data_IF_298807846207
#
_entry.id   IF_298807846207
#
_cell.length_a   1.000
_cell.length_b   1.000
_cell.length_c   1.000
_cell.angle_alpha   90.00
_cell.angle_beta   90.00
_cell.angle_gamma   90.00
#
_symmetry.space_group_name_H-M   'P 1'
#
loop_
_entity.id
_entity.type
_entity.pdbx_description
1 polymer ?
#
# COMPACT_ATOMS: atom_id res chain seq x y z
N UNK A 1 -38.80 -2.29 35.14
CA UNK A 1 -37.89 -2.81 34.16
C UNK A 1 -38.61 -2.17 33.21
N UNK A 2 -39.94 -1.50 32.26
CA UNK A 2 -40.18 -0.97 31.65
C UNK A 2 -39.57 0.46 30.99
N UNK A 3 -39.41 1.66 32.04
CA UNK A 3 -39.04 2.72 32.20
C UNK A 3 -37.30 2.48 31.80
N UNK A 4 -36.51 1.89 32.60
CA UNK A 4 -35.77 1.66 32.35
C UNK A 4 -35.28 1.67 30.74
N UNK A 5 -35.28 0.24 30.53
CA UNK A 5 -35.74 -0.07 28.65
C UNK A 5 -35.77 0.97 27.96
N UNK A 6 -36.73 1.73 28.22
CA UNK A 6 -37.67 2.61 27.06
C UNK A 6 -36.35 3.62 27.01
N UNK A 7 -35.84 4.13 28.35
CA UNK A 7 -34.83 5.13 28.19
C UNK A 7 -33.76 5.15 27.58
N UNK A 8 -33.34 3.46 27.45
CA UNK A 8 -31.87 2.99 27.35
C UNK A 8 -32.33 2.73 25.09
N UNK A 9 -33.53 2.38 24.98
CA UNK A 9 -33.91 2.43 23.42
C UNK A 9 -34.08 3.48 22.90
N UNK A 10 -34.36 4.83 23.63
CA UNK A 10 -34.21 6.29 23.33
C UNK A 10 -32.85 6.82 23.31
N UNK A 11 -32.12 6.47 24.05
CA UNK A 11 -30.57 6.90 23.66
C UNK A 11 -29.86 5.96 22.95
N UNK A 12 -30.13 4.84 22.46
CA UNK A 12 -29.40 3.94 21.57
C UNK A 12 -29.62 4.91 20.25
N UNK A 13 -31.36 5.10 19.96
CA UNK A 13 -31.51 6.01 18.82
C UNK A 13 -31.54 7.60 18.56
N UNK A 14 -30.98 7.87 19.42
CA UNK A 14 -30.64 9.75 19.54
C UNK A 14 -29.04 9.25 19.54
N UNK A 15 -28.23 8.06 19.44
CA UNK A 15 -26.57 7.53 19.04
C UNK A 15 -26.55 7.52 17.67
N UNK A 16 -27.36 6.51 17.59
CA UNK A 16 -27.45 6.18 15.48
C UNK A 16 -28.04 7.30 15.05
N UNK A 17 -28.81 7.93 15.80
CA UNK A 17 -28.69 9.57 14.69
C UNK A 17 -28.07 10.13 14.54
N UNK A 18 -27.38 10.74 15.49
CA UNK A 18 -26.13 11.39 15.58
C UNK A 18 -25.12 10.96 15.07
N UNK A 19 -24.67 9.65 14.78
CA UNK A 19 -24.03 8.84 14.43
C UNK A 19 -23.54 9.18 13.10
N UNK A 20 -25.25 8.65 12.59
CA UNK A 20 -25.49 8.64 10.68
C UNK A 20 -25.26 10.20 10.43
N UNK A 21 -25.71 10.52 11.05
CA UNK A 21 -25.47 12.18 10.75
C UNK A 21 -23.90 12.76 10.74
N UNK A 22 -23.10 12.42 11.48
CA UNK A 22 -21.77 12.39 11.04
C UNK A 22 -21.55 11.99 10.37
N UNK A 23 -21.68 10.49 9.86
CA UNK A 23 -21.15 9.85 8.81
C UNK A 23 -21.39 11.05 7.40
N UNK A 24 -22.66 11.50 7.04
CA UNK A 24 -23.10 12.25 6.53
C UNK A 24 -22.69 13.06 6.09
N UNK A 25 -22.25 13.69 7.09
CA UNK A 25 -21.68 14.78 6.87
C UNK A 25 -20.17 14.48 6.87
N UNK A 26 -19.18 13.52 6.91
CA UNK A 26 -18.01 13.20 6.82
C UNK A 26 -18.06 13.25 4.87
N UNK A 27 -19.11 12.38 4.32
CA UNK A 27 -19.27 12.26 2.98
C UNK A 27 -19.17 12.97 2.03
N UNK A 28 -19.50 14.36 2.39
CA UNK A 28 -19.15 15.71 2.15
C UNK A 28 -18.00 16.41 2.27
N UNK A 29 -17.22 15.67 2.55
CA UNK A 29 -15.43 16.39 2.60
C UNK A 29 -15.25 16.77 1.34
N UNK A 30 -15.43 16.08 0.18
CA UNK A 30 -14.38 16.22 -0.84
C UNK A 30 -15.50 17.06 -1.78
N UNK A 31 -16.83 17.19 -1.88
CA UNK A 31 -18.02 17.97 -2.11
C UNK A 31 -17.61 19.84 -1.35
N UNK A 32 -17.40 19.50 -0.50
CA UNK A 32 -17.12 21.07 0.40
C UNK A 32 -15.73 21.45 -0.30
N UNK A 33 -14.58 20.80 -0.48
CA UNK A 33 -13.55 21.23 -1.09
C UNK A 33 -13.80 21.46 -2.41
N UNK A 34 -14.73 21.23 -3.26
CA UNK A 34 -14.73 21.46 -4.86
C UNK A 34 -14.23 20.48 -5.75
N UNK A 35 -13.66 19.32 -4.81
CA UNK A 35 -12.72 17.63 -5.72
C UNK A 35 -13.88 17.20 -6.42
N UNK A 36 -14.19 16.53 -7.33
CA UNK A 36 -14.78 15.32 -8.08
C UNK A 36 -14.14 13.82 -7.28
N UNK A 37 -14.85 13.23 -7.62
CA UNK A 37 -14.87 11.92 -7.24
C UNK A 37 -16.14 10.94 -7.10
N UNK A 38 -16.38 9.27 -7.08
CA UNK A 38 -16.95 8.58 -6.96
C UNK A 38 -18.17 8.58 -5.71
N UNK A 39 -19.48 8.87 -5.64
CA UNK A 39 -20.54 9.27 -4.92
C UNK A 39 -19.94 8.09 -3.75
N UNK A 40 -19.71 7.91 -2.51
CA UNK A 40 -19.81 6.94 -1.21
C UNK A 40 -21.11 6.19 -0.91
N UNK A 41 -21.25 4.61 -1.26
CA UNK A 41 -22.29 4.70 -0.69
C UNK A 41 -21.75 4.35 0.60
N UNK A 42 -23.71 4.72 1.58
CA UNK A 42 -23.70 4.77 3.22
C UNK A 42 -22.64 3.26 3.83
N UNK A 43 -21.94 3.78 4.59
CA UNK A 43 -21.44 2.86 5.74
C UNK A 43 -20.00 2.31 4.92
N UNK A 44 -19.69 1.96 3.33
CA UNK A 44 -18.97 1.13 2.50
C UNK A 44 -17.83 2.12 2.10
N UNK A 45 -18.24 3.37 1.80
CA UNK A 45 -17.52 4.73 1.15
C UNK A 45 -17.96 3.99 -0.30
N UNK A 46 -16.59 3.51 -1.26
CA UNK A 46 -16.66 3.15 -2.68
C UNK A 46 -16.16 1.73 -2.46
N UNK A 47 -16.20 0.91 -1.66
CA UNK A 47 -16.06 -0.53 -1.82
C UNK A 47 -17.02 -1.36 -2.63
N UNK A 48 -17.97 -1.12 -2.99
CA UNK A 48 -18.80 -1.52 -3.63
C UNK A 48 -18.34 -1.46 -5.23
N UNK A 49 -17.64 -0.39 -5.73
CA UNK A 49 -16.88 0.11 -7.14
C UNK A 49 -15.49 -1.04 -7.40
N UNK A 50 -14.79 -0.72 -6.09
CA UNK A 50 -13.65 -1.82 -5.86
C UNK A 50 -13.89 -3.21 -5.83
N UNK A 51 -14.94 -3.98 -5.64
CA UNK A 51 -15.31 -5.54 -5.74
C UNK A 51 -16.26 -5.14 -7.37
N UNK A 52 -16.60 -4.42 -7.86
CA UNK A 52 -16.79 -4.55 -9.44
C UNK A 52 -15.87 -4.15 -10.09
N UNK A 53 -15.20 -3.67 -9.89
CA UNK A 53 -13.81 -3.40 -10.69
C UNK A 53 -12.80 -4.86 -10.41
N UNK A 54 -12.87 -5.74 -9.70
CA UNK A 54 -11.96 -6.73 -9.31
C UNK A 54 -11.13 -6.24 -8.57
N UNK A 55 -10.44 -5.23 -8.71
CA UNK A 55 -8.59 -4.76 -8.16
C UNK A 55 -8.69 -3.33 -7.85
N UNK A 56 -8.57 -2.58 -6.52
CA UNK A 56 -8.34 -1.31 -6.13
C UNK A 56 -7.76 -0.55 -7.76
N UNK A 57 -6.63 -1.26 -8.20
CA UNK A 57 -6.03 -0.18 -9.41
C UNK A 57 -6.55 -0.33 -10.21
N UNK A 58 -7.83 -1.11 -10.83
CA UNK A 58 -8.78 -0.90 -11.91
C UNK A 58 -9.58 0.33 -11.73
N UNK A 59 -10.45 0.15 -10.36
CA UNK A 59 -11.49 1.60 -10.18
C UNK A 59 -11.01 2.20 -10.25
N UNK A 60 -9.24 2.72 -9.29
CA UNK A 60 -8.40 4.13 -9.49
C UNK A 60 -8.72 4.37 -10.70
N UNK A 61 -8.15 3.57 -11.87
CA UNK A 61 -7.58 3.81 -13.25
C UNK A 61 -9.27 4.43 -14.05
N UNK A 62 -10.06 3.80 -13.65
CA UNK A 62 -11.55 4.04 -14.19
C UNK A 62 -11.85 5.55 -13.73
N UNK A 63 -11.72 5.79 -12.10
CA UNK A 63 -11.90 6.87 -11.78
C UNK A 63 -11.11 8.05 -12.05
N UNK A 64 -9.57 7.94 -12.77
CA UNK A 64 -8.57 8.71 -13.13
C UNK A 64 -9.43 8.93 -14.57
N UNK A 65 -10.26 8.26 -15.25
CA UNK A 65 -10.19 8.55 -16.52
C UNK A 65 -11.60 9.30 -16.41
N UNK A 66 -12.38 8.96 -15.57
CA UNK A 66 -13.71 10.00 -15.51
C UNK A 66 -13.78 11.24 -14.69
N UNK A 67 -12.71 10.95 -13.63
CA UNK A 67 -12.91 12.48 -12.57
C UNK A 67 -11.52 13.32 -12.66
N UNK A 68 -10.23 12.95 -13.78
CA UNK A 68 -9.28 13.65 -13.90
C UNK A 68 -7.97 13.12 -13.10
N UNK A 69 -6.99 13.89 -13.39
CA UNK A 69 -6.12 14.02 -12.69
C UNK A 69 -5.95 13.84 -10.89
N UNK A 70 -7.21 14.50 -10.50
CA UNK A 70 -7.21 14.54 -9.00
C UNK A 70 -8.63 14.98 -8.61
N UNK A 71 -8.90 13.71 -7.92
CA UNK A 71 -10.38 12.94 -7.59
C UNK A 71 -10.21 12.64 -6.02
N UNK A 72 -11.62 12.56 -5.09
CA UNK A 72 -11.59 12.05 -3.65
C UNK A 72 -12.35 10.89 -3.58
N UNK A 73 -12.03 9.96 -3.13
CA UNK A 73 -13.16 8.63 -2.83
C UNK A 73 -12.86 8.09 -1.19
N UNK A 74 -14.03 7.21 -0.55
CA UNK A 74 -13.61 6.99 0.21
C UNK A 74 -13.71 5.49 0.78
N UNK A 75 -12.74 5.46 1.44
CA UNK A 75 -12.56 3.98 1.97
C UNK A 75 -13.52 3.71 3.74
N UNK A 76 -14.53 2.97 3.64
CA UNK A 76 -15.21 2.78 4.51
C UNK A 76 -15.46 4.57 4.97
N UNK A 77 -14.87 4.96 6.04
CA UNK A 77 -15.12 6.80 6.19
C UNK A 77 -13.98 7.40 6.09
N UNK A 78 -12.86 7.27 5.69
CA UNK A 78 -11.40 7.53 5.21
C UNK A 78 -11.33 8.20 4.26
N UNK A 79 -11.53 9.59 3.95
CA UNK A 79 -11.26 10.37 2.92
C UNK A 79 -9.95 9.95 2.45
N UNK A 80 -10.07 9.41 0.92
CA UNK A 80 -8.38 9.12 0.40
C UNK A 80 -8.72 10.19 -0.83
N UNK A 81 -7.56 10.87 -0.85
CA UNK A 81 -7.07 11.72 -1.77
C UNK A 81 -6.21 10.91 -3.06
N UNK A 82 -6.53 10.94 -4.30
CA UNK A 82 -5.66 10.00 -5.24
C UNK A 82 -5.10 11.48 -6.41
N UNK A 83 -3.83 11.78 -6.50
CA UNK A 83 -3.27 12.95 -7.03
C UNK A 83 -2.52 12.15 -8.34
N UNK A 84 -2.64 12.50 -9.65
CA UNK A 84 -1.73 11.81 -10.41
C UNK A 84 -0.86 13.13 -11.29
N UNK A 85 -0.78 14.40 -10.68
CA UNK A 85 -0.34 15.23 -11.31
C UNK A 85 1.48 15.38 -10.64
N UNK A 86 2.36 15.34 -11.59
CA UNK A 86 3.72 15.26 -11.34
C UNK A 86 4.40 16.51 -10.57
N UNK A 87 3.85 18.10 -10.29
CA UNK A 87 4.57 19.14 -9.71
C UNK A 87 3.42 19.13 -8.56
N UNK A 88 2.93 18.56 -8.38
CA UNK A 88 2.06 18.79 -6.85
C UNK A 88 2.94 16.96 -6.16
N UNK A 89 2.90 16.18 -6.84
CA UNK A 89 3.83 14.77 -6.50
C UNK A 89 5.30 15.50 -5.84
N UNK A 90 5.93 15.77 -6.67
CA UNK A 90 7.18 16.71 -6.31
C UNK A 90 7.05 17.40 -4.98
N UNK A 91 5.86 18.55 -4.85
CA UNK A 91 5.84 19.34 -3.95
C UNK A 91 5.27 18.38 -2.35
N UNK A 92 4.50 17.53 -2.59
CA UNK A 92 4.33 16.11 -1.56
C UNK A 92 5.33 15.34 -1.32
N UNK A 93 6.27 14.65 -1.70
CA UNK A 93 6.83 13.78 -1.82
C UNK A 93 8.59 14.43 -1.76
N UNK A 94 8.76 15.58 -2.32
CA UNK A 94 9.86 15.88 -1.82
C UNK A 94 9.62 17.36 -1.08
N UNK A 95 9.36 18.21 -1.66
CA UNK A 95 9.59 19.31 -0.77
C UNK A 95 8.80 19.61 0.92
N UNK A 96 7.66 18.56 0.72
CA UNK A 96 7.01 18.25 2.00
C UNK A 96 6.99 17.22 2.62
N UNK A 97 7.79 16.17 2.41
CA UNK A 97 8.47 15.22 3.02
C UNK A 97 8.46 14.95 4.42
N UNK A 98 8.80 16.04 5.36
CA UNK A 98 8.54 16.48 6.76
C UNK A 98 6.87 16.15 7.37
N UNK A 99 5.91 16.36 6.10
CA UNK A 99 4.62 16.50 6.70
C UNK A 99 3.53 14.79 5.98
N UNK A 100 4.40 14.51 4.88
CA UNK A 100 4.26 13.40 4.18
C UNK A 100 4.69 12.15 4.28
N UNK A 101 5.58 11.93 5.35
CA UNK A 101 6.87 11.02 5.63
C UNK A 101 5.76 9.59 5.84
N UNK A 102 4.83 9.53 6.14
CA UNK A 102 4.16 8.70 7.02
C UNK A 102 3.01 8.20 5.97
N UNK A 103 3.28 6.68 5.87
CA UNK A 103 2.31 5.68 5.34
C UNK A 103 0.93 5.53 5.77
N UNK A 104 0.15 4.75 4.91
CA UNK A 104 -1.19 4.33 5.62
C UNK A 104 -1.02 3.60 7.00
N UNK A 105 -1.68 3.35 7.88
CA UNK A 105 -1.86 2.34 8.79
C UNK A 105 -3.00 1.39 8.42
N UNK A 106 -2.53 -0.04 8.53
CA UNK A 106 -3.45 -1.29 8.37
C UNK A 106 -4.52 -1.08 9.65
N UNK A 107 -5.53 -1.02 9.70
CA UNK A 107 -6.69 -0.68 10.83
C UNK A 107 -6.76 -1.92 11.50
N UNK A 108 -6.08 -3.13 10.63
CA UNK A 108 -5.62 -4.45 11.08
C UNK A 108 -4.06 -4.62 11.81
N UNK A 109 -4.21 -3.86 11.38
CA UNK A 109 -2.30 -4.27 12.02
C UNK A 109 -1.76 -3.92 13.77
N UNK A 110 -1.70 -5.59 14.62
CA UNK A 110 -1.06 -5.20 15.57
C UNK A 110 -0.01 -4.07 16.21
N UNK A 111 -0.02 -3.06 17.10
CA UNK A 111 0.56 -2.63 17.75
C UNK A 111 1.87 -2.80 17.40
N UNK A 112 2.73 -4.23 17.69
CA UNK A 112 3.64 -4.23 17.90
C UNK A 112 3.82 -4.67 16.02
N UNK A 113 3.44 -4.83 14.96
CA UNK A 113 3.28 -5.01 13.63
C UNK A 113 3.46 -4.06 13.06
N UNK A 114 3.21 -2.68 13.67
CA UNK A 114 3.29 -1.31 13.36
C UNK A 114 4.59 -0.70 13.01
N UNK A 115 5.99 -1.33 14.45
CA UNK A 115 6.84 -1.25 14.82
C UNK A 115 7.72 -1.77 13.92
N UNK A 116 7.54 -3.05 13.84
CA UNK A 116 8.37 -4.41 13.17
C UNK A 116 9.75 -4.17 12.48
N UNK A 117 9.03 -3.76 11.00
CA UNK A 117 10.03 -3.17 10.26
C UNK A 117 10.13 -1.74 9.37
N UNK A 118 10.63 -1.58 8.54
CA UNK A 118 11.13 -0.54 7.74
C UNK A 118 9.64 0.12 6.71
N UNK A 119 8.90 -1.16 6.09
CA UNK A 119 7.62 -0.86 5.49
C UNK A 119 6.87 -0.27 6.79
N UNK A 120 6.29 -0.37 7.94
CA UNK A 120 5.41 -0.44 8.91
C UNK A 120 5.77 1.27 9.77
N UNK A 121 7.08 0.92 10.20
CA UNK A 121 7.44 2.11 10.87
C UNK A 121 7.40 3.52 10.41
N UNK A 122 6.98 4.45 11.13
CA UNK A 122 6.51 5.77 11.30
C UNK A 122 7.61 6.43 11.78
N UNK A 123 7.63 7.92 11.28
CA UNK A 123 8.24 9.03 12.47
C UNK A 123 9.44 8.86 12.58
N UNK A 124 10.16 8.76 13.72
CA UNK A 124 11.59 9.04 14.21
C UNK A 124 11.94 7.59 13.93
N UNK A 125 11.05 6.51 14.33
CA UNK A 125 11.74 5.18 14.10
C UNK A 125 11.72 4.60 12.70
N UNK A 126 11.21 5.13 11.88
CA UNK A 126 11.26 4.79 10.12
C UNK A 126 12.74 5.66 9.64
N UNK A 127 12.92 6.69 10.34
CA UNK A 127 14.19 7.70 10.50
C UNK A 127 15.09 6.74 10.20
N UNK A 128 15.42 6.31 11.92
CA UNK A 128 16.45 5.60 12.50
C UNK A 128 16.68 4.29 11.64
N UNK A 129 15.94 3.36 11.71
CA UNK A 129 15.83 2.02 10.47
C UNK A 129 16.19 2.39 9.35
N UNK A 130 16.33 3.77 8.42
CA UNK A 130 16.56 4.01 7.21
C UNK A 130 18.01 4.59 7.46
N UNK A 131 18.14 4.95 8.37
CA UNK A 131 20.10 5.32 8.55
C UNK A 131 20.52 4.32 8.84
N UNK A 132 20.23 3.41 9.14
CA UNK A 132 20.97 2.08 9.36
C UNK A 132 21.49 1.02 8.24
N UNK A 133 20.31 1.28 7.36
CA UNK A 133 19.87 0.62 6.11
C UNK A 133 20.59 1.07 5.05
N UNK A 134 20.34 2.44 4.75
CA UNK A 134 20.95 3.23 3.67
C UNK A 134 22.17 2.74 3.12
N UNK A 135 23.20 2.71 4.01
CA UNK A 135 24.18 2.54 3.96
C UNK A 135 24.79 1.26 3.05
N UNK A 136 24.23 0.33 3.26
CA UNK A 136 23.74 -1.26 2.43
C UNK A 136 23.44 -1.23 1.07
N UNK A 137 23.31 -0.22 0.68
CA UNK A 137 23.01 0.14 -0.79
C UNK A 137 23.37 1.32 -1.84
N UNK A 138 24.43 1.55 -0.86
CA UNK A 138 25.58 2.51 -1.34
C UNK A 138 26.21 2.03 -2.74
N UNK A 139 26.49 2.71 -4.10
CA UNK A 139 27.17 1.94 -5.15
C UNK A 139 28.48 1.07 -5.47
N UNK A 140 29.02 1.24 -3.82
CA UNK A 140 30.28 0.59 -3.70
C UNK A 140 29.76 -0.98 -3.04
N UNK A 141 28.65 -0.81 -1.91
CA UNK A 141 28.01 -2.11 -1.39
C UNK A 141 27.93 -2.50 -2.59
N UNK A 142 26.63 -2.19 -3.44
CA UNK A 142 26.43 -2.99 -4.52
C UNK A 142 27.58 -3.55 -5.55
N UNK A 143 28.56 -2.57 -5.86
CA UNK A 143 29.75 -3.64 -6.79
C UNK A 143 30.40 -4.41 -6.16
N UNK A 144 30.30 -4.48 -4.69
CA UNK A 144 30.77 -5.76 -4.02
C UNK A 144 29.96 -7.15 -4.39
N UNK A 145 28.50 -6.74 -4.42
CA UNK A 145 27.26 -7.73 -4.11
C UNK A 145 27.42 -8.45 -5.65
N UNK A 146 28.11 -7.41 -6.73
CA UNK A 146 28.11 -7.89 -8.06
C UNK A 146 28.93 -9.11 -8.40
N UNK A 147 29.51 -9.87 -7.70
CA UNK A 147 29.64 -11.03 -8.13
C UNK A 147 29.04 -12.30 -7.72
N UNK A 148 28.29 -12.26 -6.50
CA UNK A 148 27.21 -13.07 -6.14
C UNK A 148 26.36 -13.27 -6.93
N UNK A 149 25.73 -11.74 -7.42
CA UNK A 149 24.64 -11.71 -8.41
C UNK A 149 24.60 -12.45 -9.68
N UNK A 150 26.18 -12.57 -10.15
CA UNK A 150 27.08 -13.54 -11.57
C UNK A 150 26.77 -14.78 -11.16
N UNK A 151 27.13 -14.95 -10.02
CA UNK A 151 27.13 -16.45 -9.80
C UNK A 151 25.56 -16.87 -9.40
N UNK A 152 24.50 -16.34 -9.52
CA UNK A 152 23.13 -16.59 -9.18
C UNK A 152 22.74 -16.78 -10.73
N UNK A 153 23.28 -15.61 -11.34
CA UNK A 153 22.84 -15.56 -13.06
C UNK A 153 23.16 -16.70 -13.89
N UNK A 154 24.37 -17.17 -13.42
CA UNK A 154 25.27 -18.35 -14.36
C UNK A 154 24.21 -19.75 -13.73
N UNK A 155 23.92 -19.63 -12.37
CA UNK A 155 23.13 -20.81 -12.09
C UNK A 155 22.02 -20.93 -12.98
N UNK A 156 21.20 -19.37 -12.90
CA UNK A 156 20.13 -19.35 -13.74
C UNK A 156 19.92 -19.93 -14.58
N UNK A 157 20.70 -19.55 -15.96
CA UNK A 157 21.17 -19.49 -17.19
C UNK A 157 20.97 -21.44 -17.52
N UNK A 158 22.27 -22.00 -16.44
CA UNK A 158 22.78 -23.11 -16.57
C UNK A 158 21.40 -24.00 -16.44
N UNK A 159 20.39 -23.51 -15.81
CA UNK A 159 18.99 -24.53 -15.51
C UNK A 159 18.30 -24.32 -16.72
N UNK A 160 18.10 -23.05 -17.00
CA UNK A 160 17.34 -22.60 -18.16
C UNK A 160 17.98 -23.51 -19.27
N UNK A 161 18.95 -23.23 -20.04
CA UNK A 161 19.40 -24.05 -20.84
C UNK A 161 19.25 -25.28 -20.89
N UNK A 162 19.11 -26.01 -19.57
CA UNK A 162 19.22 -27.34 -19.50
C UNK A 162 17.09 -28.14 -19.49
N UNK A 163 16.63 -26.78 -19.42
CA UNK A 163 15.43 -27.02 -19.90
C UNK A 163 14.75 -26.69 -21.06
N UNK A 164 15.62 -26.32 -21.56
CA UNK A 164 15.36 -25.87 -23.29
C UNK A 164 15.99 -26.90 -24.20
N UNK A 165 16.79 -27.16 -23.74
CA UNK A 165 17.32 -28.77 -23.92
C UNK A 165 16.58 -30.00 -24.07
N UNK A 166 15.37 -29.80 -23.04
CA UNK A 166 14.36 -31.12 -22.93
C UNK A 166 12.97 -30.65 -24.12
N UNK A 167 13.03 -29.55 -24.75
CA UNK A 167 12.17 -29.10 -25.99
C UNK A 167 10.44 -28.69 -25.31
N UNK A 168 10.42 -28.97 -24.10
CA UNK A 168 9.23 -28.84 -23.46
C UNK A 168 9.16 -27.77 -22.93
N UNK A 169 7.57 -26.97 -22.99
CA UNK A 169 7.36 -25.58 -22.28
C UNK A 169 7.66 -25.64 -20.80
N UNK A 170 8.26 -24.72 -20.35
CA UNK A 170 8.59 -24.49 -19.20
C UNK A 170 8.14 -23.32 -18.39
N UNK A 171 7.60 -23.79 -16.92
CA UNK A 171 7.55 -22.11 -16.00
C UNK A 171 8.39 -21.40 -15.48
N UNK A 172 8.76 -20.54 -16.69
CA UNK A 172 10.17 -19.21 -15.84
C UNK A 172 9.50 -19.10 -14.65
N UNK A 173 8.78 -18.33 -14.34
CA UNK A 173 8.46 -17.51 -13.43
C UNK A 173 8.90 -18.33 -11.81
N UNK A 174 8.43 -19.55 -11.90
CA UNK A 174 9.65 -20.61 -10.81
C UNK A 174 11.06 -20.37 -10.59
N UNK A 175 11.52 -20.21 -12.05
CA UNK A 175 13.08 -20.14 -12.03
C UNK A 175 13.50 -18.61 -11.71
N UNK A 176 12.80 -17.87 -12.09
CA UNK A 176 12.98 -16.28 -11.46
C UNK A 176 12.68 -16.44 -9.97
N UNK A 177 11.94 -17.13 -9.69
CA UNK A 177 11.56 -16.95 -7.76
C UNK A 177 12.80 -17.19 -6.92
N UNK A 178 13.89 -18.88 -8.14
CA UNK A 178 14.53 -19.23 -6.96
C UNK A 178 15.70 -18.50 -6.84
N UNK A 179 15.67 -17.58 -8.13
CA UNK A 179 17.00 -16.64 -8.79
C UNK A 179 16.92 -15.69 -8.04
N UNK A 180 15.43 -15.09 -7.91
CA UNK A 180 15.36 -13.65 -6.79
C UNK A 180 15.89 -14.40 -5.42
N UNK A 181 15.79 -15.65 -4.75
CA UNK A 181 15.73 -15.89 -3.31
C UNK A 181 16.98 -16.29 -3.26
N UNK A 182 17.89 -16.96 -4.11
CA UNK A 182 19.11 -17.12 -4.44
C UNK A 182 20.27 -16.06 -3.94
N UNK A 183 20.02 -15.44 -4.63
CA UNK A 183 20.78 -13.92 -4.89
C UNK A 183 20.35 -13.09 -3.49
N UNK A 184 19.18 -13.33 -2.55
CA UNK A 184 18.80 -12.52 -1.85
C UNK A 184 19.67 -13.60 -0.61
N UNK A 185 19.79 -14.68 -0.35
CA UNK A 185 20.69 -15.51 0.25
C UNK A 185 21.83 -15.31 0.67
N UNK A 186 22.45 -15.72 -0.73
CA UNK A 186 24.07 -15.17 -0.97
C UNK A 186 24.18 -13.54 -0.72
N UNK A 187 23.90 -12.59 -1.60
CA UNK A 187 24.05 -11.22 -0.95
C UNK A 187 23.64 -11.28 0.40
N UNK A 188 22.75 -11.56 1.01
CA UNK A 188 22.48 -10.93 2.81
C UNK A 188 23.04 -11.55 3.70
N UNK A 189 23.21 -13.33 3.53
CA UNK A 189 23.60 -13.92 4.51
C UNK A 189 25.13 -14.65 4.02
N UNK A 190 25.61 -14.38 2.76
CA UNK A 190 26.65 -15.36 2.98
C UNK A 190 26.21 -16.89 2.39
N UNK A 191 25.11 -17.04 2.00
CA UNK A 191 24.88 -18.55 2.14
C UNK A 191 24.63 -18.75 0.17
N UNK A 192 25.11 -19.81 -0.22
CA UNK A 192 25.08 -20.57 -1.37
C UNK A 192 23.69 -21.38 -1.12
N UNK A 193 22.60 -21.60 -1.99
CA UNK A 193 21.56 -22.19 -2.53
C UNK A 193 21.02 -23.26 -3.37
#
# INVERSE_FOLDING_TARGET
MSFLTATLVTLLFVVVIAYIWRIRKAYDFFIRLGIPGPTPTFFFGNLSDVIKAKRISAAIQQWTEKYGHIFGYFEGHTPILVISDPDILQDLFVKSFSKFHSRRESPFASQHAKDAHLFNAVGLRWKRQRFVLNPTFSSLKLKQMSPLIHQSIEMLMKKMADQCARGEPFDIYAYFKRFTMDTIWSCGFGLET
#
